data_IF_630700696704
#
_entry.id   IF_630700696704
#
_cell.length_a   1.000
_cell.length_b   1.000
_cell.length_c   1.000
_cell.angle_alpha   90.00
_cell.angle_beta   90.00
_cell.angle_gamma   90.00
#
_symmetry.space_group_name_H-M   'P 1'
#
loop_
_entity.id
_entity.type
_entity.pdbx_description
1 polymer ?
#
# COMPACT_ATOMS: atom_id res chain seq x y z
N UNK A 1 16.30 -0.63 9.41
CA UNK A 1 15.06 -0.13 9.93
C UNK A 1 13.82 -0.66 9.16
N UNK A 2 13.92 -0.54 8.54
CA UNK A 2 12.16 -0.47 6.92
C UNK A 2 12.03 -1.96 7.42
N UNK A 3 13.38 -2.66 7.10
CA UNK A 3 12.88 -4.44 6.82
C UNK A 3 12.21 -4.74 7.83
N UNK A 4 12.92 -4.48 9.11
CA UNK A 4 12.89 -4.65 10.41
C UNK A 4 11.05 -4.32 10.95
N UNK A 5 11.02 -3.00 10.85
CA UNK A 5 9.48 -2.75 10.61
C UNK A 5 8.95 -2.87 10.16
N UNK A 6 8.69 -3.80 8.57
CA UNK A 6 8.28 -4.07 7.65
C UNK A 6 7.62 -5.64 8.18
N UNK A 7 8.48 -6.27 8.94
CA UNK A 7 7.88 -7.64 9.55
C UNK A 7 7.02 -7.46 10.86
N UNK A 8 7.20 -6.50 11.81
CA UNK A 8 6.32 -6.24 12.67
C UNK A 8 4.89 -5.48 11.78
N UNK A 9 5.38 -4.30 10.88
CA UNK A 9 3.97 -4.39 10.53
C UNK A 9 2.99 -5.33 9.96
N UNK A 10 3.52 -6.37 8.90
CA UNK A 10 3.00 -7.19 8.30
C UNK A 10 2.23 -8.40 9.39
N UNK A 11 2.92 -8.58 10.00
CA UNK A 11 2.35 -9.47 11.44
C UNK A 11 1.39 -9.09 12.42
N UNK A 12 1.33 -7.21 12.39
CA UNK A 12 0.13 -6.61 13.00
C UNK A 12 -0.95 -6.51 11.94
N UNK A 13 -0.90 -6.51 10.74
CA UNK A 13 -2.07 -6.36 9.64
C UNK A 13 -2.55 -7.65 9.63
N UNK A 14 -1.54 -8.12 9.26
CA UNK A 14 -2.31 -9.82 9.21
C UNK A 14 -3.14 -10.56 10.72
N UNK A 15 -2.56 -9.81 11.81
CA UNK A 15 -3.40 -10.09 13.20
C UNK A 15 -4.99 -9.29 12.68
N UNK A 16 -4.74 -7.67 12.52
CA UNK A 16 -6.23 -6.80 12.57
C UNK A 16 -6.62 -7.27 11.22
N UNK A 17 -6.41 -7.82 10.24
CA UNK A 17 -7.39 -8.06 9.21
C UNK A 17 -7.95 -9.26 9.56
N UNK A 18 -7.66 -10.33 10.87
CA UNK A 18 -8.60 -11.29 10.90
C UNK A 18 -9.90 -10.62 12.06
N UNK A 19 -9.76 -9.38 12.86
CA UNK A 19 -10.55 -8.65 13.80
C UNK A 19 -11.24 -7.50 13.15
N UNK A 20 -10.78 -7.11 11.99
CA UNK A 20 -11.57 -5.58 11.32
C UNK A 20 -11.84 -5.61 9.51
N UNK A 21 -12.50 -5.12 8.95
CA UNK A 21 -12.72 -5.03 7.60
C UNK A 21 -11.58 -4.57 7.14
N UNK A 22 -11.07 -5.76 5.74
CA UNK A 22 -10.04 -5.21 5.45
C UNK A 22 -9.67 -4.21 4.53
N UNK A 23 -10.74 -3.57 3.64
CA UNK A 23 -10.58 -2.57 2.88
C UNK A 23 -10.73 -1.60 3.53
N UNK A 24 -10.95 -1.16 4.96
CA UNK A 24 -11.09 0.15 5.75
C UNK A 24 -9.61 -0.16 6.48
N UNK A 25 -8.74 -1.21 6.45
CA UNK A 25 -7.61 -1.57 7.28
C UNK A 25 -6.94 -1.05 5.79
N UNK A 26 -6.90 -1.34 4.79
CA UNK A 26 -6.19 -0.71 3.32
C UNK A 26 -6.34 0.60 2.87
N UNK A 27 -7.46 1.09 3.34
CA UNK A 27 -7.64 2.75 2.86
C UNK A 27 -6.96 3.15 4.21
N UNK A 28 -6.90 2.87 5.72
CA UNK A 28 -6.46 3.26 6.53
C UNK A 28 -4.39 3.38 6.07
N UNK A 29 -3.90 2.25 5.85
CA UNK A 29 -2.54 2.27 5.59
C UNK A 29 -2.27 3.19 4.24
N UNK A 30 -3.09 3.11 3.41
CA UNK A 30 -2.65 4.30 2.49
C UNK A 30 -2.90 5.11 2.74
N UNK A 31 -3.70 5.75 3.62
CA UNK A 31 -3.93 6.96 4.47
C UNK A 31 -2.66 7.63 4.96
N UNK A 32 -2.41 6.32 5.92
CA UNK A 32 -1.07 6.75 6.88
C UNK A 32 0.15 6.96 6.19
N UNK A 33 0.52 6.59 4.95
CA UNK A 33 1.40 6.50 4.18
C UNK A 33 1.63 8.07 3.34
N UNK A 34 0.00 8.39 3.14
CA UNK A 34 -0.39 9.68 2.57
C UNK A 34 0.27 10.54 3.16
N UNK A 35 0.02 10.70 4.62
CA UNK A 35 0.67 11.38 5.83
C UNK A 35 1.78 11.72 5.74
N UNK A 36 2.31 10.32 6.14
CA UNK A 36 3.84 10.28 6.45
C UNK A 36 4.49 10.64 5.77
N UNK A 37 4.43 10.55 4.16
CA UNK A 37 5.28 11.06 3.25
C UNK A 37 4.99 12.72 3.27
N UNK A 38 3.64 13.50 3.44
CA UNK A 38 3.76 14.33 3.35
C UNK A 38 4.36 15.37 3.98
N UNK A 39 4.35 14.32 5.47
CA UNK A 39 5.25 15.00 6.79
C UNK A 39 6.50 15.07 6.55
N UNK A 40 7.01 14.19 5.95
CA UNK A 40 8.49 14.13 5.62
C UNK A 40 8.79 15.60 5.02
N UNK A 41 8.15 15.29 3.94
CA UNK A 41 8.48 16.42 2.66
C UNK A 41 8.46 18.19 3.53
N UNK A 42 7.81 17.98 4.30
CA UNK A 42 7.30 19.00 4.71
C UNK A 42 7.79 20.03 5.99
N UNK A 43 8.72 18.75 6.83
CA UNK A 43 8.98 18.93 7.99
C UNK A 43 10.63 18.68 7.34
N UNK A 44 11.95 19.64 8.29
CA UNK A 44 13.28 19.55 8.16
C UNK A 44 13.66 17.74 8.09
N UNK A 45 14.85 17.94 7.19
CA UNK A 45 15.54 16.50 6.93
C UNK A 45 17.03 16.46 7.79
N UNK A 46 16.28 15.92 9.15
CA UNK A 46 16.78 15.70 10.49
C UNK A 46 17.38 14.07 10.26
N UNK A 47 18.41 13.54 11.27
CA UNK A 47 18.54 12.31 11.00
C UNK A 47 17.12 11.35 12.69
N UNK A 48 16.55 12.31 12.78
CA UNK A 48 15.45 11.69 13.74
C UNK A 48 14.42 11.90 12.74
N UNK A 49 13.81 12.77 12.23
CA UNK A 49 13.30 12.30 10.59
C UNK A 49 13.15 11.54 10.02
N UNK A 50 14.61 11.30 9.39
CA UNK A 50 15.03 10.06 8.84
C UNK A 50 14.34 8.47 9.27
N UNK A 51 15.00 8.36 10.70
CA UNK A 51 14.51 7.39 11.44
C UNK A 51 13.50 6.86 11.71
N UNK A 52 12.44 8.08 12.00
CA UNK A 52 11.05 8.29 12.22
C UNK A 52 9.98 8.05 11.00
N UNK A 53 10.38 8.05 10.04
CA UNK A 53 9.93 7.98 9.07
C UNK A 53 10.20 6.64 8.17
N UNK A 54 11.14 5.91 8.42
CA UNK A 54 11.77 4.71 8.22
C UNK A 54 11.30 3.95 8.92
N UNK A 55 10.79 4.21 9.91
CA UNK A 55 10.08 3.00 11.10
C UNK A 55 8.45 3.06 10.98
N UNK A 56 8.19 4.07 10.70
CA UNK A 56 6.93 4.36 9.95
C UNK A 56 6.11 3.92 8.84
N UNK A 57 7.18 4.28 7.73
CA UNK A 57 6.76 3.95 6.35
C UNK A 57 6.85 2.19 6.37
N UNK A 58 8.02 1.74 6.93
CA UNK A 58 8.38 0.53 6.96
C UNK A 58 7.21 -0.28 7.42
N UNK A 59 6.45 0.02 8.75
CA UNK A 59 5.45 -0.75 9.23
C UNK A 59 4.34 -0.47 8.08
N UNK A 60 4.03 0.56 7.78
CA UNK A 60 2.79 0.04 6.33
C UNK A 60 3.39 -0.32 5.04
N UNK A 61 4.84 -0.72 4.71
CA UNK A 61 5.00 -0.83 3.35
C UNK A 61 4.83 -2.27 2.91
N UNK A 62 4.88 -2.98 3.45
CA UNK A 62 4.22 -4.73 3.38
C UNK A 62 3.21 -4.97 4.14
N UNK A 63 2.44 -4.36 4.70
CA UNK A 63 1.16 -4.65 5.29
C UNK A 63 0.06 -4.26 4.86
N UNK A 64 0.01 -4.10 3.27
CA UNK A 64 -0.93 -4.13 2.61
C UNK A 64 -1.20 -5.57 1.95
N UNK A 65 0.07 -6.57 1.96
CA UNK A 65 0.18 -7.67 0.99
C UNK A 65 -0.74 -8.55 1.72
N UNK A 66 -0.66 -8.92 3.12
CA UNK A 66 -1.45 -10.11 3.19
C UNK A 66 -3.13 -9.47 3.41
N UNK A 67 -3.48 -8.06 3.57
CA UNK A 67 -4.83 -7.76 3.85
C UNK A 67 -5.17 -7.55 2.47
N UNK A 68 -4.67 -7.38 1.20
CA UNK A 68 -4.90 -7.83 0.28
C UNK A 68 -5.30 -9.25 -0.03
N UNK A 69 -4.55 -9.88 0.03
CA UNK A 69 -4.81 -11.80 -0.60
C UNK A 69 -6.00 -12.25 0.43
N UNK A 70 -6.22 -11.56 2.24
CA UNK A 70 -6.70 -12.04 2.55
C UNK A 70 -8.05 -11.55 2.18
N UNK A 71 -8.49 -10.09 1.28
CA UNK A 71 -9.39 -9.46 0.68
C UNK A 71 -9.70 -10.35 -0.21
N UNK A 72 -8.80 -10.57 -1.05
CA UNK A 72 -9.21 -11.34 -2.58
C UNK A 72 -9.90 -12.95 -1.97
N UNK A 73 -9.41 -13.38 -0.82
CA UNK A 73 -9.65 -14.96 -0.42
C UNK A 73 -11.14 -14.62 0.07
N UNK A 74 -11.93 -13.64 1.02
CA UNK A 74 -12.80 -13.35 1.64
C UNK A 74 -13.95 -13.16 0.72
N UNK A 75 -13.61 -12.54 -0.65
CA UNK A 75 -14.23 -12.56 -1.26
C UNK A 75 -14.68 -13.65 -2.57
N UNK A 76 -13.69 -13.96 -3.01
CA UNK A 76 -13.73 -14.81 -4.41
C UNK A 76 -13.51 -15.99 -3.66
N UNK A 77 -13.49 -16.71 -2.46
CA UNK A 77 -12.63 -17.88 -1.99
C UNK A 77 -11.54 -17.99 -2.35
N UNK A 78 -10.99 -19.39 -1.97
CA UNK A 78 -9.93 -20.12 -2.39
C UNK A 78 -9.46 -20.69 -3.59
N UNK A 79 -10.50 -21.16 -4.41
CA UNK A 79 -10.91 -21.73 -5.60
C UNK A 79 -9.97 -21.23 -6.91
N UNK A 80 -10.08 -19.57 -7.10
CA UNK A 80 -9.35 -19.02 -7.99
C UNK A 80 -8.46 -18.31 -7.57
N UNK A 81 -7.88 -18.13 -6.36
CA UNK A 81 -7.00 -17.43 -5.25
C UNK A 81 -5.62 -17.09 -6.32
N UNK A 82 -5.19 -18.39 -6.66
CA UNK A 82 -3.88 -18.02 -7.81
C UNK A 82 -3.93 -17.50 -8.76
N UNK A 83 -5.64 -16.82 -9.53
CA UNK A 83 -5.40 -16.60 -10.51
C UNK A 83 -5.93 -14.95 -10.31
N UNK A 84 -6.60 -14.50 -9.52
CA UNK A 84 -7.11 -13.52 -9.27
C UNK A 84 -5.90 -12.96 -8.10
N UNK A 85 -5.01 -13.23 -7.37
CA UNK A 85 -4.47 -12.60 -6.87
C UNK A 85 -3.42 -12.65 -7.55
N UNK A 86 -2.75 -13.00 -8.51
CA UNK A 86 -1.77 -13.16 -9.49
C UNK A 86 -2.19 -11.82 -10.25
N UNK A 87 -3.54 -11.97 -11.03
CA UNK A 87 -3.62 -10.38 -11.52
C UNK A 87 -3.41 -9.52 -10.80
N UNK A 88 -3.97 -9.29 -9.45
CA UNK A 88 -3.51 -7.90 -8.30
C UNK A 88 -2.33 -7.68 -8.45
N UNK A 89 -1.56 -9.55 -8.18
CA UNK A 89 -0.06 -8.75 -8.52
C UNK A 89 0.53 -8.53 -9.70
N UNK A 90 0.03 -8.54 -10.88
CA UNK A 90 0.63 -7.96 -11.70
C UNK A 90 0.59 -6.67 -12.03
N UNK A 91 -0.51 -6.32 -11.33
CA UNK A 91 -0.59 -4.83 -11.45
C UNK A 91 0.16 -3.85 -10.58
N UNK A 92 0.66 -4.53 -9.61
CA UNK A 92 1.10 -4.12 -8.65
C UNK A 92 2.52 -3.50 -9.01
N UNK A 93 3.26 -4.98 -9.91
CA UNK A 93 4.07 -4.64 -10.48
C UNK A 93 4.30 -3.80 -11.68
N UNK A 94 3.23 -3.67 -12.80
CA UNK A 94 3.07 -2.59 -13.98
C UNK A 94 3.57 -0.99 -12.78
N UNK A 95 2.61 -0.89 -11.66
CA UNK A 95 2.34 0.23 -11.27
C UNK A 95 4.04 0.45 -10.30
N UNK A 96 4.70 -0.66 -9.56
CA UNK A 96 5.98 -0.42 -9.52
C UNK A 96 7.07 0.10 -11.14
N UNK A 97 6.88 -0.84 -11.95
CA UNK A 97 7.64 0.04 -12.85
C UNK A 97 7.37 1.37 -13.69
N UNK A 98 6.37 1.77 -13.63
CA UNK A 98 6.06 2.78 -13.90
C UNK A 98 6.38 3.69 -12.89
N UNK A 99 6.41 3.52 -11.61
CA UNK A 99 6.69 4.61 -10.55
C UNK A 99 8.78 4.45 -10.78
N UNK A 100 9.27 3.79 -10.98
CA UNK A 100 10.72 3.75 -10.77
C UNK A 100 10.43 4.37 -12.15
N UNK A 101 10.35 3.94 -13.02
CA UNK A 101 10.62 5.25 -14.68
C UNK A 101 10.19 6.26 -14.73
N UNK A 102 9.03 6.50 -14.22
CA UNK A 102 8.73 7.75 -13.82
C UNK A 102 9.79 8.77 -12.74
N UNK A 103 10.51 8.18 -11.79
CA UNK A 103 11.21 8.59 -11.21
C UNK A 103 12.25 9.00 -11.75
N UNK A 104 13.07 8.34 -12.75
CA UNK A 104 13.80 8.53 -13.30
C UNK A 104 14.06 9.81 -14.00
N UNK A 105 13.06 9.88 -15.17
CA UNK A 105 12.33 10.60 -15.91
C UNK A 105 12.48 12.01 -15.66
N UNK A 106 11.78 11.73 -13.91
CA UNK A 106 11.53 13.17 -13.20
C UNK A 106 12.92 13.90 -12.76
N UNK A 107 13.44 12.66 -12.58
CA UNK A 107 15.02 13.71 -12.23
C UNK A 107 15.71 13.61 -13.43
N UNK A 108 15.79 13.48 -14.55
CA UNK A 108 16.46 13.92 -15.88
C UNK A 108 16.02 15.56 -16.35
N UNK A 109 14.55 16.01 -15.63
CA UNK A 109 14.26 17.00 -16.37
C UNK A 109 14.03 18.09 -15.24
N UNK A 110 14.08 17.71 -13.96
CA UNK A 110 13.97 18.81 -12.71
C UNK A 110 15.17 18.53 -11.80
N UNK A 111 15.97 17.78 -12.00
CA UNK A 111 16.99 17.54 -11.20
C UNK A 111 17.11 17.35 -9.95
N UNK A 112 15.45 16.91 -9.05
CA UNK A 112 14.86 16.28 -8.08
C UNK A 112 14.03 15.25 -8.07
N UNK A 113 13.77 14.96 -6.89
CA UNK A 113 12.91 14.11 -6.91
C UNK A 113 10.91 14.80 -6.55
N UNK A 114 11.16 16.09 -6.26
CA UNK A 114 10.19 16.64 -5.28
C UNK A 114 8.41 16.41 -6.09
N UNK A 115 8.81 16.43 -7.47
CA UNK A 115 7.47 16.02 -8.15
C UNK A 115 7.19 14.49 -8.00
N UNK A 116 8.08 13.73 -8.05
CA UNK A 116 7.53 12.44 -8.32
C UNK A 116 7.42 12.00 -6.17
N UNK A 117 7.29 12.40 -5.54
CA UNK A 117 6.83 12.74 -4.03
C UNK A 117 5.58 13.22 -4.07
N UNK A 118 5.34 14.27 -4.77
CA UNK A 118 3.90 14.74 -4.29
C UNK A 118 2.66 13.85 -5.86
N UNK A 119 2.95 13.59 -6.57
CA UNK A 119 2.50 12.40 -7.37
C UNK A 119 2.38 11.16 -6.42
N UNK A 120 3.27 11.02 -5.72
CA UNK A 120 2.93 9.67 -4.92
C UNK A 120 1.69 9.41 -3.52
N UNK A 121 1.79 10.89 -3.14
CA UNK A 121 0.79 11.41 -2.43
C UNK A 121 -0.09 11.52 -3.00
N UNK A 122 -0.39 12.17 -4.21
CA UNK A 122 -1.25 11.86 -4.64
C UNK A 122 -2.18 10.35 -5.00
N UNK A 123 -1.27 9.53 -5.28
CA UNK A 123 -2.07 8.07 -5.78
C UNK A 123 -1.86 7.60 -4.69
N UNK A 124 -1.42 8.06 -3.02
CA UNK A 124 -1.42 7.50 -2.32
C UNK A 124 -2.96 7.63 -1.51
N UNK A 125 -3.26 9.01 -1.96
CA UNK A 125 -4.96 9.65 -0.85
C UNK A 125 -5.92 8.76 -1.94
N UNK A 126 -5.92 8.57 -3.52
CA UNK A 126 -6.38 8.04 -4.51
C UNK A 126 -6.70 6.97 -4.04
N UNK A 127 -5.77 6.24 -3.65
CA UNK A 127 -5.79 4.86 -3.14
C UNK A 127 -6.16 4.39 -1.76
N UNK A 128 -6.09 5.20 -1.18
CA UNK A 128 -7.34 5.09 -0.19
C UNK A 128 -8.55 5.36 -0.05
N UNK A 129 -8.95 6.70 -0.76
CA UNK A 129 -10.41 6.51 -1.70
C UNK A 129 -10.89 5.57 -1.93
N UNK A 130 -10.26 4.65 -3.21
CA UNK A 130 -10.98 3.75 -4.07
C UNK A 130 -11.61 2.35 -3.15
N UNK A 131 -10.08 2.84 -2.17
CA UNK A 131 -10.64 1.08 -1.48
C UNK A 131 -12.25 0.92 -0.27
N UNK A 132 -12.36 2.34 -0.07
CA UNK A 132 -13.57 2.77 0.71
C UNK A 132 -15.27 2.12 0.14
N UNK A 133 -15.12 1.79 -1.55
CA UNK A 133 -16.19 1.38 -2.39
C UNK A 133 -16.36 0.09 -2.22
N UNK A 134 -15.57 -0.84 -1.95
CA UNK A 134 -15.32 -2.17 -2.08
C UNK A 134 -15.99 -3.15 -1.35
N UNK A 135 -16.81 -3.72 -1.73
CA UNK A 135 -18.18 -4.65 -0.57
C UNK A 135 -17.40 -5.70 -0.65
N UNK A 136 -17.25 -5.82 0.44
CA UNK A 136 -16.67 -6.92 1.72
C UNK A 136 -17.19 -7.87 1.93
N UNK A 137 -18.37 -8.51 0.74
CA UNK A 137 -18.72 -9.70 1.17
C UNK A 137 -18.42 -11.04 -0.06
N UNK A 138 -18.55 -11.91 0.55
CA UNK A 138 -18.52 -13.11 -0.23
C UNK A 138 -19.77 -13.56 -0.88
N UNK A 139 -18.63 -13.77 -2.32
CA UNK A 139 -19.70 -14.29 -3.66
C UNK A 139 -19.72 -15.27 -3.75
N UNK A 140 -21.45 -15.95 -3.66
CA UNK A 140 -21.98 -17.13 -3.69
C UNK A 140 -21.69 -17.52 -5.19
N UNK A 141 -20.63 -18.56 -5.31
CA UNK A 141 -20.56 -19.00 -6.72
C UNK A 141 -21.66 -20.14 -6.51
N UNK A 142 -23.29 -20.12 -7.31
CA UNK A 142 -23.49 -21.13 -7.69
C UNK A 142 -22.67 -22.39 -8.44
N UNK A 143 -22.20 -23.36 -7.71
CA UNK A 143 -21.41 -24.39 -8.80
C UNK A 143 -22.71 -24.91 -9.47
N UNK A 144 -23.60 -24.29 -10.52
CA UNK A 144 -24.05 -25.73 -11.52
C UNK A 144 -23.24 -26.51 -11.85
#
# INVERSE_FOLDING_TARGET
>A
LIGLANVAGTLTAGYLGKRYSKKYLLSGIYLGRTVIATAFIALPITPISVIFFSIAMGSLWLATVPLTAGLVAHIYGLRYMGTLYGIVFFSHQLGSFLGVWLGGKMYDIYGDYTAVWWIGIGIGLFSAIVHLPIKERAISVHVA
#
